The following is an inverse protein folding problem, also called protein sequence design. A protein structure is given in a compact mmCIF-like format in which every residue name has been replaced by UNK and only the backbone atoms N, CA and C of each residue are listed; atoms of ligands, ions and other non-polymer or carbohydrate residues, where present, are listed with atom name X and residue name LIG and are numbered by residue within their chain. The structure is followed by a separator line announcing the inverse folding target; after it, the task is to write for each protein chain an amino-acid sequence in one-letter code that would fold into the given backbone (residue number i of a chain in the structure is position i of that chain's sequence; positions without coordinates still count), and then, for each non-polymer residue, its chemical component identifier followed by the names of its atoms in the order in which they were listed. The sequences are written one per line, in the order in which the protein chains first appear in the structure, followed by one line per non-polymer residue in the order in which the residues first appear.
data_IF_290024882965
#
_entry.id   IF_290024882965
#
_cell.length_a   1.000
_cell.length_b   1.000
_cell.length_c   1.000
_cell.angle_alpha   90.00
_cell.angle_beta   90.00
_cell.angle_gamma   90.00
#
_symmetry.space_group_name_H-M   'P 1'
#
loop_
_entity.id
_entity.type
_entity.pdbx_description
1 polymer ?
#
# COMPACT_ATOMS: atom_id res chain seq x y z
N UNK A 1 -13.95 -10.77 0.29
CA UNK A 1 -14.04 -9.34 0.51
C UNK A 1 -14.03 -9.72 1.97
N UNK A 2 -13.13 -9.09 2.86
CA UNK A 2 -13.09 -8.88 4.61
C UNK A 2 -13.48 -7.64 5.03
N UNK A 3 -13.35 -6.24 3.89
CA UNK A 3 -14.05 -5.16 4.19
C UNK A 3 -15.49 -5.28 4.64
N UNK A 4 -15.93 -4.59 5.58
CA UNK A 4 -17.05 -4.48 6.76
C UNK A 4 -17.48 -5.89 7.44
N UNK A 5 -17.04 -7.00 7.50
CA UNK A 5 -16.70 -7.99 8.20
C UNK A 5 -16.41 -8.21 9.43
N UNK A 6 -16.57 -9.12 10.03
CA UNK A 6 -15.88 -9.23 11.67
C UNK A 6 -14.36 -9.44 11.75
N UNK A 7 -13.56 -9.67 10.52
CA UNK A 7 -12.70 -9.83 10.23
C UNK A 7 -11.26 -9.03 10.37
N UNK A 8 -12.14 -7.73 9.64
CA UNK A 8 -11.77 -6.29 9.30
C UNK A 8 -10.91 -5.24 10.56
N UNK A 9 -9.76 -5.37 10.55
CA UNK A 9 -9.42 -4.84 11.50
C UNK A 9 -10.15 -3.71 12.32
N UNK A 10 -9.75 -3.15 14.14
CA UNK A 10 -10.38 -1.81 14.66
C UNK A 10 -10.13 -0.79 14.20
N UNK A 11 -10.86 0.23 14.36
CA UNK A 11 -10.30 1.32 13.75
C UNK A 11 -9.04 1.98 13.98
N UNK A 12 -8.58 1.54 15.37
CA UNK A 12 -7.04 1.79 16.15
C UNK A 12 -6.22 1.25 15.47
N UNK A 13 -5.93 0.25 14.32
CA UNK A 13 -4.88 -0.82 13.73
C UNK A 13 -4.59 0.42 12.63
N UNK A 14 -5.42 1.22 11.99
CA UNK A 14 -4.79 2.33 11.34
C UNK A 14 -3.78 3.16 11.53
N UNK A 15 -3.76 3.95 12.36
CA UNK A 15 -3.19 4.48 13.34
C UNK A 15 -1.71 4.58 12.88
N UNK A 16 -0.91 5.93 12.80
CA UNK A 16 0.30 5.69 12.81
C UNK A 16 0.99 4.25 12.24
N UNK A 17 0.33 3.53 10.97
CA UNK A 17 0.82 2.50 10.44
C UNK A 17 1.42 2.90 8.60
N UNK A 18 2.24 2.22 8.08
CA UNK A 18 2.49 2.08 6.72
C UNK A 18 1.86 0.98 6.18
N UNK A 19 0.89 1.44 5.16
CA UNK A 19 0.37 0.58 4.74
C UNK A 19 1.13 -0.65 3.63
N UNK A 20 0.51 -1.52 2.69
CA UNK A 20 1.35 -2.08 1.69
C UNK A 20 0.37 -3.14 1.12
N UNK A 21 0.02 -2.51 -0.08
CA UNK A 21 -0.21 -3.64 -1.29
C UNK A 21 0.42 -3.77 -2.15
N UNK A 22 -0.34 -5.00 -2.98
CA UNK A 22 0.08 -5.61 -4.12
C UNK A 22 -1.28 -6.21 -4.90
N UNK A 23 -0.53 -6.04 -5.88
CA UNK A 23 -1.82 -6.73 -7.17
C UNK A 23 -1.25 -8.33 -7.62
N UNK A 24 -2.38 -9.23 -7.68
CA UNK A 24 -1.98 -10.38 -8.05
C UNK A 24 -1.91 -10.87 -9.52
N UNK A 25 -1.78 -11.87 -9.98
CA UNK A 25 -1.93 -12.52 -11.47
C UNK A 25 -2.95 -12.55 -12.05
N UNK A 26 -4.09 -11.93 -11.40
CA UNK A 26 -4.92 -11.62 -12.18
C UNK A 26 -5.26 -10.35 -12.99
N UNK A 27 -3.94 -9.20 -12.64
CA UNK A 27 -3.95 -8.46 -13.44
C UNK A 27 -5.08 -7.37 -13.44
N UNK A 28 -5.48 -6.57 -12.06
CA UNK A 28 -6.85 -6.07 -12.13
C UNK A 28 -6.76 -5.00 -12.72
N UNK A 29 -7.84 -4.02 -13.42
CA UNK A 29 -7.65 -2.69 -14.59
C UNK A 29 -7.50 -1.69 -13.07
N UNK A 30 -6.64 -1.02 -13.95
CA UNK A 30 -6.02 0.28 -13.34
C UNK A 30 -7.81 1.19 -12.04
N UNK A 31 -8.91 1.17 -12.92
CA UNK A 31 -10.42 1.37 -12.77
C UNK A 31 -10.88 0.73 -10.51
N UNK A 32 -9.87 -0.33 -10.82
CA UNK A 32 -9.88 -1.08 -9.44
C UNK A 32 -9.24 -0.59 -8.17
N UNK A 33 -8.56 -0.49 -9.12
CA UNK A 33 -7.33 -0.10 -7.59
C UNK A 33 -7.79 1.73 -7.28
N UNK A 34 -8.32 2.50 -8.23
CA UNK A 34 -8.93 3.91 -8.21
C UNK A 34 -9.94 3.24 -7.12
N UNK A 35 -11.21 2.82 -7.35
CA UNK A 35 -12.12 2.23 -6.58
C UNK A 35 -11.99 2.00 -5.08
N UNK A 36 -10.89 0.49 -5.42
CA UNK A 36 -10.16 0.12 -3.71
C UNK A 36 -9.44 1.45 -3.15
N UNK A 37 -8.87 2.01 -3.54
CA UNK A 37 -8.46 2.91 -3.10
C UNK A 37 -9.39 4.73 -2.63
N UNK A 38 -10.11 4.84 -3.52
CA UNK A 38 -10.98 5.91 -2.83
C UNK A 38 -12.13 5.28 -1.60
N UNK A 39 -12.61 3.64 -1.35
CA UNK A 39 -12.80 2.93 -0.34
C UNK A 39 -12.04 2.86 1.02
N UNK A 40 -10.58 2.92 0.78
CA UNK A 40 -10.06 3.30 1.84
C UNK A 40 -10.07 4.75 2.47
N UNK A 41 -9.90 5.86 1.41
CA UNK A 41 -10.16 7.15 1.38
C UNK A 41 -11.53 7.42 2.27
N UNK A 42 -12.50 6.81 1.75
CA UNK A 42 -14.18 7.32 2.67
C UNK A 42 -14.41 6.19 3.88
N UNK A 43 -13.22 5.29 3.84
CA UNK A 43 -12.79 4.80 5.76
C UNK A 43 -12.37 5.58 6.67
N UNK A 44 -11.55 6.71 6.35
CA UNK A 44 -10.58 7.55 6.80
C UNK A 44 -9.12 7.04 7.17
N UNK A 45 -9.31 6.14 6.62
CA UNK A 45 -7.61 4.97 6.35
C UNK A 45 -6.53 5.62 5.80
N UNK A 46 -6.43 6.17 4.53
CA UNK A 46 -5.71 6.95 3.93
C UNK A 46 -5.23 8.26 4.89
N UNK A 47 -5.76 8.44 5.71
CA UNK A 47 -5.93 9.60 6.20
C UNK A 47 -4.91 9.82 7.59
N UNK A 48 -4.61 8.47 8.07
CA UNK A 48 -4.15 8.11 9.52
C UNK A 48 -3.27 7.92 9.28
N UNK A 49 -2.27 7.35 7.97
CA UNK A 49 -1.62 6.22 7.59
C UNK A 49 -0.07 7.15 7.66
N UNK A 50 0.80 6.76 7.62
CA UNK A 50 2.64 7.48 7.66
C UNK A 50 2.82 7.14 6.28
N UNK A 51 2.34 6.32 5.47
CA UNK A 51 2.78 5.75 3.96
C UNK A 51 2.29 4.94 3.47
N UNK A 52 2.47 4.68 2.26
CA UNK A 52 2.13 3.25 1.91
C UNK A 52 3.23 2.38 0.64
N UNK A 53 3.26 1.57 0.69
CA UNK A 53 4.34 0.84 -0.08
C UNK A 53 3.32 -0.31 -1.53
N UNK A 54 4.01 0.20 -2.57
CA UNK A 54 3.48 -0.96 -3.85
C UNK A 54 4.06 -1.80 -3.65
N UNK A 55 3.71 -3.32 -4.04
CA UNK A 55 4.41 -4.21 -4.50
C UNK A 55 4.66 -4.21 -5.86
N UNK A 56 5.66 -4.53 -7.51
CA UNK A 56 5.37 -4.57 -8.36
C UNK A 56 4.85 -5.02 -8.95
N UNK A 57 3.73 -4.82 -9.91
CA UNK A 57 2.72 -5.41 -10.24
C UNK A 57 3.09 -6.95 -11.40
N UNK A 58 2.43 -7.83 -11.12
CA UNK A 58 2.87 -9.16 -12.12
C UNK A 58 3.57 -8.20 -14.01
N UNK A 59 3.82 -9.44 -13.83
CA UNK A 59 4.34 -8.97 -15.42
C UNK A 59 4.79 -7.08 -15.77
N UNK A 60 5.04 -6.66 -14.84
CA UNK A 60 5.15 -5.01 -15.25
C UNK A 60 3.99 -4.34 -15.90
N UNK A 61 2.44 -5.14 -15.93
CA UNK A 61 1.22 -4.81 -16.57
C UNK A 61 0.58 -3.56 -15.82
N UNK A 62 0.29 -2.56 -16.38
CA UNK A 62 0.12 -1.86 -15.85
C UNK A 62 0.68 -0.51 -14.91
N UNK A 63 1.85 -1.04 -15.31
CA UNK A 63 2.95 0.27 -13.88
C UNK A 63 2.79 1.49 -14.06
N UNK A 64 2.38 2.10 -15.18
CA UNK A 64 2.23 3.45 -15.15
C UNK A 64 0.95 4.26 -15.12
N UNK A 65 -0.10 3.11 -15.38
CA UNK A 65 -1.24 3.53 -15.30
C UNK A 65 -2.23 2.97 -13.22
N UNK A 66 -1.26 2.01 -13.34
CA UNK A 66 -1.30 2.09 -11.67
C UNK A 66 -0.90 3.49 -10.40
N UNK A 67 0.70 3.82 -11.08
CA UNK A 67 0.75 4.85 -10.77
C UNK A 67 0.01 6.24 -11.12
N UNK A 68 -0.71 6.32 -11.92
CA UNK A 68 -1.49 7.71 -12.68
C UNK A 68 -2.86 7.08 -11.78
N UNK A 69 -3.34 6.32 -11.50
CA UNK A 69 -4.52 6.27 -10.41
C UNK A 69 -4.65 6.42 -9.19
N UNK A 70 -3.39 5.86 -8.75
CA UNK A 70 -2.85 5.98 -7.14
C UNK A 70 -2.74 7.54 -6.51
N UNK A 71 -2.07 8.09 -7.74
CA UNK A 71 -1.81 9.77 -7.94
C UNK A 71 -3.19 10.56 -7.69
N UNK A 72 -4.00 9.86 -8.59
CA UNK A 72 -5.24 10.32 -8.88
C UNK A 72 -6.07 10.51 -7.58
N UNK A 73 -6.02 9.29 -6.85
CA UNK A 73 -6.82 9.28 -5.96
C UNK A 73 -6.38 10.14 -4.60
N UNK A 74 -4.95 9.75 -4.89
CA UNK A 74 -4.58 10.93 -3.48
C UNK A 74 -4.50 12.60 -3.63
N UNK A 75 -4.76 13.14 -4.54
CA UNK A 75 -4.92 14.44 -5.72
C UNK A 75 -6.54 15.02 -4.42
N UNK A 76 -7.34 14.07 -5.26
CA UNK A 76 -8.71 14.32 -4.53
C UNK A 76 -9.09 13.95 -3.50
N UNK A 77 -7.92 13.51 -2.55
CA UNK A 77 -8.26 13.34 -0.91
C UNK A 77 -7.32 14.37 -0.84
N UNK A 78 -6.67 15.54 -1.18
CA UNK A 78 -5.78 16.32 -0.49
C UNK A 78 -4.69 15.57 0.12
N UNK A 79 -4.08 14.56 -0.31
CA UNK A 79 -3.01 13.43 0.22
C UNK A 79 -1.64 13.64 -0.49
N UNK A 80 -1.26 14.73 -0.93
CA UNK A 80 -0.39 15.02 -1.99
C UNK A 80 1.21 14.67 -1.31
N UNK A 81 0.94 15.10 -0.06
CA UNK A 81 2.18 14.68 1.18
C UNK A 81 2.70 13.67 1.50
N UNK A 82 1.80 12.72 1.42
CA UNK A 82 1.51 11.05 1.56
C UNK A 82 2.50 10.36 1.19
N UNK A 83 3.70 10.12 1.79
CA UNK A 83 4.68 9.31 1.54
C UNK A 83 4.10 7.71 0.61
N UNK A 84 4.66 7.57 -0.87
CA UNK A 84 4.02 6.85 -1.13
C UNK A 84 5.80 6.01 -2.08
N UNK A 85 5.94 4.70 -1.50
CA UNK A 85 7.02 4.20 -2.33
C UNK A 85 6.53 2.78 -3.25
N UNK A 86 7.22 2.75 -4.75
CA UNK A 86 6.47 1.99 -5.60
C UNK A 86 7.42 1.16 -6.27
N UNK A 87 7.18 -0.24 -6.77
CA UNK A 87 8.02 -1.46 -7.51
C UNK A 87 8.63 -2.00 -5.86
N UNK A 88 8.31 -2.59 -5.01
CA UNK A 88 8.79 -3.25 -3.87
C UNK A 88 8.95 -4.83 -4.69
N UNK A 89 9.52 -5.08 -3.95
CA UNK A 89 9.91 -6.54 -4.31
C UNK A 89 9.25 -7.75 -3.26
N UNK A 90 7.36 -7.36 -3.15
CA UNK A 90 6.82 -8.11 -2.73
C UNK A 90 5.55 -8.24 -3.23
N UNK A 91 4.77 -9.36 -3.26
CA UNK A 91 3.43 -9.57 -3.87
C UNK A 91 3.85 -10.91 -5.10
N UNK A 92 3.45 -10.85 -6.24
CA UNK A 92 3.30 -12.10 -7.04
C UNK A 92 4.46 -12.10 -7.85
N UNK A 93 5.42 -11.67 -7.32
CA UNK A 93 7.12 -11.49 -8.31
C UNK A 93 8.20 -11.76 -7.69
N UNK A 94 9.13 -12.68 -8.55
CA UNK A 94 9.99 -12.92 -7.92
C UNK A 94 11.57 -12.67 -8.20
N UNK A 95 12.52 -12.27 -7.34
CA UNK A 95 12.23 -12.67 -6.09
C UNK A 95 11.61 -11.58 -4.51
N UNK A 96 10.98 -12.34 -3.86
CA UNK A 96 10.36 -11.67 -2.65
C UNK A 96 11.03 -11.76 -1.59
N UNK A 97 10.80 -10.49 -0.83
CA UNK A 97 11.10 -9.99 0.75
C UNK A 97 9.75 -10.65 1.46
N UNK A 98 9.95 -10.82 2.82
CA UNK A 98 9.27 -10.81 3.88
C UNK A 98 8.50 -9.81 4.78
N UNK A 99 7.40 -9.04 4.83
CA UNK A 99 6.81 -8.27 5.13
C UNK A 99 6.16 -8.66 6.76
N UNK A 100 6.71 -8.45 7.47
CA UNK A 100 5.69 -8.84 9.20
C UNK A 100 5.13 -7.91 9.93
N UNK A 101 4.11 -8.73 9.90
CA UNK A 101 2.64 -7.98 10.34
C UNK A 101 2.86 -7.39 11.73
N UNK A 102 2.87 -5.85 11.51
CA UNK A 102 3.07 -4.80 13.20
C UNK A 102 4.43 -4.56 13.24
N UNK A 103 5.07 -4.93 11.96
CA UNK A 103 6.93 -4.57 12.55
C UNK A 103 7.12 -3.07 12.41
N UNK A 104 7.78 -2.60 13.21
CA UNK A 104 8.04 -1.15 12.42
C UNK A 104 8.65 -1.02 11.68
N UNK A 105 8.50 0.09 10.73
CA UNK A 105 8.81 0.29 9.44
C UNK A 105 9.15 1.40 9.02
N UNK A 106 10.12 1.88 8.24
CA UNK A 106 10.60 3.41 7.57
C UNK A 106 10.41 3.35 6.11
N UNK A 107 9.91 4.27 5.61
CA UNK A 107 10.16 4.40 4.51
C UNK A 107 11.07 6.40 4.22
N UNK A 108 12.22 6.21 3.90
CA UNK A 108 13.02 7.46 3.56
C UNK A 108 12.98 8.06 2.17
N UNK A 109 12.02 9.36 1.86
CA UNK A 109 11.96 9.58 0.84
C UNK A 109 13.40 10.43 0.21
N UNK A 110 14.20 10.71 1.26
CA UNK A 110 15.24 11.01 -0.08
C UNK A 110 16.18 10.09 -0.12
N UNK A 111 16.47 8.97 0.22
CA UNK A 111 17.18 7.96 -0.11
C UNK A 111 16.15 6.51 -0.92
N UNK A 112 15.27 6.92 -0.92
CA UNK A 112 13.85 5.77 -1.41
C UNK A 112 14.40 4.63 -0.99
N UNK A 113 14.08 4.23 -0.38
CA UNK A 113 14.55 3.01 0.92
C UNK A 113 13.14 2.63 1.75
N UNK A 114 13.33 1.56 1.73
CA UNK A 114 12.16 1.10 2.98
C UNK A 114 13.21 -0.02 3.90
N UNK A 115 12.77 0.01 4.81
CA UNK A 115 13.67 -0.65 5.66
C UNK A 115 12.72 -0.95 7.13
N UNK A 116 12.79 -2.49 7.33
CA UNK A 116 12.05 -3.02 8.73
C UNK A 116 12.98 -2.87 9.89
N UNK A 117 12.47 -2.05 10.76
CA UNK A 117 13.47 -1.76 11.92
C UNK A 117 13.54 -3.12 13.42
N UNK A 118 12.67 -3.70 13.05
CA UNK A 118 13.03 -4.52 13.49
C UNK A 118 12.83 -6.02 13.58
N UNK A 119 13.42 -7.15 14.38
CA UNK A 119 12.97 -8.30 14.18
C UNK A 119 11.87 -9.20 13.75
N UNK A 120 11.61 -9.57 13.00
CA UNK A 120 10.55 -10.51 12.46
C UNK A 120 10.33 -11.53 13.69
N UNK A 121 10.95 -11.93 14.45
CA UNK A 121 10.84 -13.47 15.30
C UNK A 121 11.35 -12.97 16.61
N UNK A 122 11.27 -13.48 17.76
CA UNK A 122 12.21 -13.28 18.74
C UNK A 122 13.25 -14.51 18.99
#
# INVERSE_FOLDING_TARGET
MAKGTLIWPYNNAWDDVILFFETSEEIPEPKYIEYWLRNYGSQGILNRVKGIVFGKPYDNKYYKEYKSVIQKVLNELNLNELPILYNMNFGHTLPMFVVPYGAMAEINCNDKSFSILESGVI
#
